data_IF_824484351671
#
_entry.id   IF_824484351671
#
_cell.length_a   1.000
_cell.length_b   1.000
_cell.length_c   1.000
_cell.angle_alpha   90.00
_cell.angle_beta   90.00
_cell.angle_gamma   90.00
#
_symmetry.space_group_name_H-M   'P 1'
#
loop_
_entity.id
_entity.type
_entity.pdbx_description
1 polymer ?
#
# COMPACT_ATOMS: atom_id res chain seq x y z
N UNK A 1 27.43 46.57 -28.82
CA UNK A 1 26.59 45.43 -28.94
C UNK A 1 25.46 46.20 -28.10
N UNK A 2 24.33 45.38 -28.22
CA UNK A 2 23.08 46.21 -27.64
C UNK A 2 22.93 45.22 -26.55
N UNK A 3 22.76 45.25 -25.21
CA UNK A 3 22.27 44.41 -23.98
C UNK A 3 21.14 44.30 -23.84
N UNK A 4 20.07 45.03 -24.88
CA UNK A 4 18.37 45.23 -24.59
C UNK A 4 17.77 43.82 -25.55
N UNK A 5 18.57 42.76 -26.31
CA UNK A 5 17.84 41.74 -27.00
C UNK A 5 17.92 40.31 -25.77
N UNK A 6 18.25 40.21 -24.87
CA UNK A 6 18.27 38.63 -24.29
C UNK A 6 17.45 38.78 -23.01
N UNK A 7 16.37 39.89 -22.68
CA UNK A 7 15.29 40.31 -22.01
C UNK A 7 14.39 39.79 -22.48
N UNK A 8 13.86 39.82 -23.76
CA UNK A 8 12.39 39.52 -24.14
C UNK A 8 12.41 37.44 -24.59
N UNK A 9 13.49 36.89 -24.31
CA UNK A 9 12.80 35.37 -25.14
C UNK A 9 12.44 34.30 -23.69
N UNK A 10 12.69 35.31 -22.42
CA UNK A 10 12.30 34.58 -21.29
C UNK A 10 11.03 34.46 -20.39
N UNK A 11 10.17 35.48 -20.81
CA UNK A 11 8.99 36.03 -20.39
C UNK A 11 7.83 34.93 -20.90
N UNK A 12 7.84 34.56 -22.56
CA UNK A 12 7.16 33.96 -23.06
C UNK A 12 7.07 31.93 -23.23
N UNK A 13 8.40 31.58 -22.59
CA UNK A 13 8.60 30.04 -22.55
C UNK A 13 8.38 29.54 -21.11
N UNK A 14 8.54 30.50 -19.46
CA UNK A 14 7.81 29.90 -18.58
C UNK A 14 6.46 29.83 -18.29
N UNK A 15 5.49 30.63 -18.93
CA UNK A 15 3.80 30.27 -19.21
C UNK A 15 3.62 29.27 -19.56
N UNK A 16 4.53 28.65 -21.14
CA UNK A 16 4.23 27.74 -21.64
C UNK A 16 4.60 26.08 -21.04
N UNK A 17 5.60 26.44 -20.28
CA UNK A 17 6.51 25.01 -19.70
C UNK A 17 5.73 25.23 -17.92
N UNK A 18 5.44 25.74 -17.53
CA UNK A 18 4.13 25.33 -16.63
C UNK A 18 2.58 24.56 -16.87
N UNK A 19 2.26 25.06 -17.74
CA UNK A 19 0.93 24.72 -18.56
C UNK A 19 1.35 22.76 -18.94
N UNK A 20 2.32 23.14 -19.64
CA UNK A 20 2.45 21.31 -20.59
C UNK A 20 3.12 20.28 -19.15
N UNK A 21 3.68 21.13 -18.17
CA UNK A 21 4.17 20.51 -16.99
C UNK A 21 3.02 19.51 -16.31
N UNK A 22 2.02 20.34 -16.14
CA UNK A 22 0.60 20.33 -15.57
C UNK A 22 -0.10 19.83 -15.89
N UNK A 23 -0.25 19.75 -17.86
CA UNK A 23 -1.05 18.53 -18.04
C UNK A 23 -0.25 17.39 -18.22
N UNK A 24 1.28 17.07 -18.68
CA UNK A 24 1.73 16.01 -18.59
C UNK A 24 1.65 15.23 -17.40
N UNK A 25 1.84 16.03 -16.33
CA UNK A 25 1.86 15.56 -14.99
C UNK A 25 1.00 14.89 -14.53
N UNK A 26 -0.48 14.84 -14.84
CA UNK A 26 -1.52 14.73 -15.00
C UNK A 26 -2.09 13.46 -15.70
N UNK A 27 -1.01 13.38 -17.25
CA UNK A 27 -1.74 12.02 -17.73
C UNK A 27 -0.85 11.06 -17.02
N UNK A 28 0.36 10.92 -16.97
CA UNK A 28 1.33 9.84 -16.08
C UNK A 28 0.95 9.62 -14.81
N UNK A 29 0.36 10.95 -13.61
CA UNK A 29 -0.20 10.20 -12.81
C UNK A 29 -1.66 9.31 -12.90
N UNK A 30 -2.94 9.63 -13.51
CA UNK A 30 -3.63 9.13 -14.15
C UNK A 30 -3.80 7.25 -14.84
N UNK A 31 -2.61 7.84 -15.51
CA UNK A 31 -1.92 6.06 -16.36
C UNK A 31 -1.32 5.18 -14.85
N UNK A 32 -0.31 5.82 -13.66
CA UNK A 32 0.19 5.07 -13.02
C UNK A 32 -0.88 4.49 -12.19
N UNK A 33 -1.58 5.91 -11.30
CA UNK A 33 -3.47 5.21 -11.12
C UNK A 33 -3.95 4.02 -11.33
N UNK A 34 -4.17 4.55 -12.43
CA UNK A 34 -5.01 3.17 -13.36
C UNK A 34 -4.58 1.79 -13.38
N UNK A 35 -3.05 1.79 -13.80
CA UNK A 35 -1.76 0.38 -13.13
C UNK A 35 -1.99 0.05 -12.26
N UNK A 36 -2.13 0.94 -11.18
CA UNK A 36 -2.09 0.37 -9.56
C UNK A 36 -3.64 0.08 -9.47
N UNK A 37 -4.64 0.71 -9.89
CA UNK A 37 -6.03 0.03 -9.74
C UNK A 37 -5.97 -1.41 -10.24
N UNK A 38 -5.55 -1.91 -11.61
CA UNK A 38 -5.63 -2.85 -12.46
C UNK A 38 -5.09 -4.06 -11.59
N UNK A 39 -3.28 -3.70 -11.15
CA UNK A 39 -2.87 -4.37 -10.39
C UNK A 39 -3.54 -5.14 -9.19
N UNK A 40 -4.52 -3.85 -8.40
CA UNK A 40 -5.02 -4.41 -7.17
C UNK A 40 -6.67 -5.09 -7.45
N UNK A 41 -7.46 -5.02 -8.61
CA UNK A 41 -8.47 -5.47 -8.66
C UNK A 41 -7.68 -7.55 -9.32
N UNK A 42 -6.18 -7.60 -9.90
CA UNK A 42 -5.78 -8.85 -10.57
C UNK A 42 -6.11 -9.62 -9.04
N UNK A 43 -4.76 -9.04 -8.23
CA UNK A 43 -4.79 -9.46 -6.60
C UNK A 43 -5.68 -9.49 -5.74
N UNK A 44 -6.55 -9.15 -6.03
CA UNK A 44 -7.80 -9.09 -5.47
C UNK A 44 -8.46 -10.54 -5.74
N UNK A 45 -8.48 -10.19 -7.05
CA UNK A 45 -9.46 -11.93 -7.69
C UNK A 45 -8.74 -13.02 -7.13
N UNK A 46 -7.29 -13.16 -7.13
CA UNK A 46 -5.98 -14.13 -6.70
C UNK A 46 -6.13 -14.32 -4.89
N UNK A 47 -6.38 -13.17 -4.37
CA UNK A 47 -6.10 -13.25 -3.04
C UNK A 47 -7.16 -13.25 -2.11
N UNK A 48 -8.17 -13.40 -2.46
CA UNK A 48 -9.70 -12.71 -2.27
C UNK A 48 -9.92 -13.26 -0.38
N UNK A 49 -9.79 -14.41 -0.20
CA UNK A 49 -10.07 -14.91 0.98
C UNK A 49 -9.16 -13.85 1.98
N UNK A 50 -8.02 -13.58 1.74
CA UNK A 50 -7.36 -12.64 2.77
C UNK A 50 -7.52 -11.24 2.90
N UNK A 51 -7.77 -10.42 1.60
CA UNK A 51 -8.17 -9.57 1.27
C UNK A 51 -9.49 -8.85 1.62
N UNK A 52 -10.20 -10.10 1.71
CA UNK A 52 -11.67 -9.16 2.76
C UNK A 52 -11.81 -9.56 3.68
N UNK A 53 -10.89 -10.18 4.10
CA UNK A 53 -10.49 -10.20 6.06
C UNK A 53 -10.12 -8.97 6.92
N UNK A 54 -9.35 -8.56 5.59
CA UNK A 54 -8.21 -7.79 5.85
C UNK A 54 -8.85 -6.08 5.85
N UNK A 55 -9.77 -6.41 4.77
CA UNK A 55 -10.68 -5.18 4.81
C UNK A 55 -12.30 -5.07 5.54
N UNK A 56 -12.11 -5.94 5.80
CA UNK A 56 -12.87 -6.36 7.39
C UNK A 56 -12.57 -5.42 8.53
N UNK A 57 -11.61 -6.46 8.93
CA UNK A 57 -10.72 -5.80 9.98
C UNK A 57 -10.31 -3.99 9.66
N UNK A 58 -10.56 -3.82 8.99
CA UNK A 58 -10.08 -2.37 8.61
C UNK A 58 -11.19 -1.69 8.89
N UNK A 59 -12.45 -1.92 8.45
CA UNK A 59 -13.74 -1.28 8.44
C UNK A 59 -13.88 -1.76 10.14
N UNK A 60 -13.51 -2.63 11.23
CA UNK A 60 -13.68 -2.17 12.74
C UNK A 60 -13.22 -1.06 13.09
N UNK A 61 -13.97 -0.25 13.85
CA UNK A 61 -13.44 1.07 14.73
C UNK A 61 -12.68 0.59 15.38
N UNK A 62 -12.17 -0.78 15.89
CA UNK A 62 -11.20 -0.41 16.59
C UNK A 62 -9.41 -0.79 16.25
N UNK A 63 -9.75 -1.01 14.71
CA UNK A 63 -8.80 -1.53 13.81
C UNK A 63 -8.60 -0.80 12.88
N UNK A 64 -9.33 0.16 12.54
CA UNK A 64 -9.40 1.14 11.26
C UNK A 64 -7.77 2.09 11.43
N UNK A 65 -7.37 1.81 12.15
CA UNK A 65 -6.34 2.64 12.09
C UNK A 65 -4.62 1.65 12.71
N UNK A 66 -4.92 0.89 12.57
CA UNK A 66 -4.18 -0.31 12.61
C UNK A 66 -3.37 -0.87 11.22
N UNK A 67 -2.02 -0.77 11.44
CA UNK A 67 -1.58 -1.16 10.27
C UNK A 67 -0.23 -2.38 10.18
N UNK A 68 -0.18 -2.59 11.43
CA UNK A 68 0.67 -3.33 11.41
C UNK A 68 -0.01 -5.25 11.85
N UNK A 69 0.35 -6.00 11.52
CA UNK A 69 -0.35 -7.60 11.54
C UNK A 69 1.37 -8.23 11.80
N UNK A 70 0.65 -9.28 12.52
CA UNK A 70 1.40 -10.73 12.96
C UNK A 70 0.74 -11.80 12.42
N UNK A 71 2.04 -12.25 11.74
CA UNK A 71 1.42 -13.98 10.99
C UNK A 71 2.11 -14.79 12.17
N UNK A 72 0.75 -15.81 12.69
CA UNK A 72 1.49 -17.17 13.28
C UNK A 72 1.09 -18.51 12.91
N UNK A 73 1.51 -19.74 13.48
CA UNK A 73 0.56 -20.63 13.63
C UNK A 73 -0.44 -20.80 14.62
N UNK A 74 -1.36 -21.36 14.15
CA UNK A 74 -2.09 -21.39 15.20
C UNK A 74 -2.03 -22.04 16.76
N UNK A 75 -1.17 -23.27 16.44
CA UNK A 75 -0.30 -24.10 17.56
C UNK A 75 0.66 -23.27 18.27
N UNK A 76 1.16 -21.79 18.00
CA UNK A 76 1.38 -21.02 18.77
C UNK A 76 1.24 -20.11 20.07
N UNK A 77 1.70 -19.97 20.95
CA UNK A 77 0.74 -19.15 21.89
C UNK A 77 1.47 -17.90 21.84
N UNK A 78 0.51 -17.21 21.03
CA UNK A 78 0.42 -15.55 21.00
C UNK A 78 -0.01 -15.24 22.19
N UNK A 79 1.07 -14.35 23.27
CA UNK A 79 0.20 -13.62 24.48
C UNK A 79 -0.26 -12.48 24.41
N UNK A 80 -1.28 -12.12 24.47
CA UNK A 80 -2.69 -11.14 24.30
C UNK A 80 -2.04 -9.97 25.63
N UNK A 81 -0.37 -9.67 25.76
CA UNK A 81 -0.33 -9.10 26.75
C UNK A 81 0.71 -7.41 25.63
N UNK A 82 0.01 -7.33 24.73
CA UNK A 82 0.40 -6.53 23.46
C UNK A 82 -0.27 -5.12 24.88
N UNK A 83 0.83 -3.72 24.07
CA UNK A 83 0.37 -3.11 24.65
C UNK A 83 -0.94 -2.15 23.92
N UNK A 84 -1.18 -2.94 22.99
CA UNK A 84 -2.58 -2.15 21.65
C UNK A 84 -2.87 -3.16 20.71
N UNK A 85 -4.26 -3.39 20.63
CA UNK A 85 -4.43 -4.16 19.55
C UNK A 85 -4.23 -4.38 18.40
N UNK A 86 -3.50 -5.28 18.07
CA UNK A 86 -2.84 -6.34 17.01
C UNK A 86 -3.72 -7.07 16.38
N UNK A 87 -3.87 -7.06 14.99
CA UNK A 87 -4.08 -7.80 13.54
C UNK A 87 -3.47 -8.87 13.50
N UNK A 88 -4.07 -9.97 13.60
CA UNK A 88 -3.01 -12.01 14.15
C UNK A 88 -4.22 -12.76 12.57
N UNK A 89 -3.10 -12.58 11.44
CA UNK A 89 -3.47 -13.49 10.75
C UNK A 89 -2.99 -15.01 10.68
N UNK A 90 -3.56 -16.28 10.79
CA UNK A 90 -2.84 -18.02 10.87
C UNK A 90 -2.88 -18.63 9.57
N UNK A 91 -1.17 -18.91 9.76
CA UNK A 91 -0.94 -19.73 8.71
C UNK A 91 -1.87 -20.64 8.18
N UNK A 92 -2.78 -21.05 9.49
CA UNK A 92 -3.61 -22.35 8.91
C UNK A 92 -4.95 -21.94 8.21
N UNK A 93 -5.21 -20.99 8.55
CA UNK A 93 -6.49 -20.25 7.95
C UNK A 93 -6.77 -19.77 6.60
N UNK A 94 -5.27 -19.76 5.89
CA UNK A 94 -5.10 -18.87 4.49
C UNK A 94 -3.99 -20.08 3.72
N UNK A 95 -4.78 -20.91 2.35
CA UNK A 95 -3.79 -21.87 1.56
C UNK A 95 -2.41 -20.68 1.40
N UNK A 96 -1.49 -21.10 1.47
CA UNK A 96 -0.52 -20.43 0.87
C UNK A 96 -0.08 -19.50 1.48
N UNK A 97 -0.48 -18.63 2.77
CA UNK A 97 -0.26 -17.28 3.21
C UNK A 97 0.80 -16.36 3.51
N UNK A 98 1.82 -17.57 3.40
CA UNK A 98 2.93 -16.55 3.27
C UNK A 98 3.78 -16.06 1.43
N UNK A 99 3.11 -16.90 0.78
CA UNK A 99 3.34 -16.53 -0.79
C UNK A 99 2.26 -15.44 -1.19
N UNK A 100 1.29 -15.20 -0.84
CA UNK A 100 -0.15 -14.21 -0.66
C UNK A 100 0.75 -12.95 -0.31
N UNK A 101 1.26 -13.32 0.90
CA UNK A 101 2.33 -11.59 1.56
C UNK A 101 3.29 -11.76 1.35
N UNK A 102 3.95 -12.58 0.50
CA UNK A 102 5.37 -12.36 -0.70
C UNK A 102 5.05 -11.72 -1.65
N UNK A 103 3.86 -11.99 -2.41
CA UNK A 103 3.26 -11.42 -3.85
C UNK A 103 2.93 -9.94 -3.72
N UNK A 104 1.92 -9.51 -1.97
CA UNK A 104 1.80 -8.97 -1.90
C UNK A 104 2.88 -7.64 -1.55
N UNK A 105 3.66 -7.89 -0.86
CA UNK A 105 5.22 -7.48 -0.59
C UNK A 105 5.75 -6.89 -1.76
N UNK A 106 6.28 -7.98 -2.69
CA UNK A 106 6.61 -7.70 -3.76
C UNK A 106 6.14 -6.25 -4.77
N UNK A 107 4.70 -5.87 -4.46
CA UNK A 107 4.17 -5.27 -5.36
C UNK A 107 3.85 -3.79 -4.10
N UNK A 108 4.57 -3.95 -2.88
CA UNK A 108 4.71 -2.84 -2.46
C UNK A 108 3.51 -2.47 -1.38
N UNK A 109 2.51 -3.49 -1.30
CA UNK A 109 1.03 -3.61 -0.55
C UNK A 109 1.10 -4.02 1.08
N UNK A 110 2.59 -4.48 1.42
CA UNK A 110 2.95 -5.22 2.41
C UNK A 110 4.23 -4.63 2.93
N UNK A 111 4.84 -4.55 3.81
CA UNK A 111 6.09 -4.26 4.36
C UNK A 111 6.55 -5.02 5.29
N UNK A 112 7.57 -6.50 5.04
CA UNK A 112 8.23 -6.91 6.09
C UNK A 112 8.96 -6.50 7.02
N UNK A 113 8.31 -6.17 8.62
CA UNK A 113 9.33 -5.72 9.65
C UNK A 113 9.42 -6.48 10.71
N UNK A 114 9.91 -7.54 10.38
CA UNK A 114 10.05 -8.61 11.49
C UNK A 114 11.80 -8.58 11.54
N UNK A 115 12.34 -8.08 12.82
CA UNK A 115 13.32 -8.00 13.35
C UNK A 115 14.17 -9.45 13.97
N UNK A 116 14.34 -10.42 13.22
CA UNK A 116 15.05 -11.86 13.93
C UNK A 116 15.45 -12.22 15.01
N UNK A 117 16.05 -10.83 15.44
CA UNK A 117 16.92 -11.09 17.19
C UNK A 117 16.14 -10.66 18.35
N UNK A 118 14.91 -9.53 17.53
CA UNK A 118 13.54 -9.26 18.89
C UNK A 118 12.12 -9.56 17.92
N UNK A 119 11.72 -10.36 17.37
CA UNK A 119 10.43 -10.35 16.59
C UNK A 119 10.41 -12.09 17.04
N UNK A 120 9.46 -12.35 17.45
CA UNK A 120 9.14 -13.89 17.85
C UNK A 120 8.72 -14.29 16.56
N UNK A 121 7.55 -13.43 15.81
CA UNK A 121 6.34 -13.91 14.70
C UNK A 121 6.93 -13.18 13.75
N UNK A 122 6.25 -13.13 12.17
CA UNK A 122 6.54 -12.47 11.10
C UNK A 122 5.69 -11.32 11.42
N UNK A 123 6.01 -10.30 11.34
CA UNK A 123 5.02 -9.02 11.66
C UNK A 123 5.40 -7.87 10.11
N UNK A 124 4.22 -7.29 9.79
CA UNK A 124 4.23 -6.79 8.79
C UNK A 124 3.81 -5.54 8.79
N UNK A 125 3.65 -4.39 7.99
CA UNK A 125 2.95 -3.18 8.01
C UNK A 125 2.12 -2.89 6.64
N UNK A 126 0.69 -2.90 6.54
CA UNK A 126 0.03 -2.43 5.38
C UNK A 126 0.35 -0.79 5.48
N UNK A 127 0.68 -1.18 3.38
CA UNK A 127 1.10 0.49 3.14
C UNK A 127 -0.27 1.49 2.89
N UNK A 128 -0.05 2.64 3.63
CA UNK A 128 -1.13 3.87 3.16
C UNK A 128 -1.87 3.74 1.78
N UNK A 129 -1.38 3.22 0.61
CA UNK A 129 -1.50 3.32 -0.69
C UNK A 129 -2.58 1.98 -0.72
N UNK A 130 -2.22 0.73 -0.04
CA UNK A 130 -3.23 -0.23 -0.15
C UNK A 130 -4.17 -0.08 0.89
N UNK A 131 -3.79 0.03 2.08
CA UNK A 131 -5.47 0.65 2.83
C UNK A 131 -6.61 1.66 1.86
N UNK A 132 -5.93 2.21 1.03
CA UNK A 132 -6.71 3.29 0.56
C UNK A 132 -7.81 2.84 -0.63
N UNK A 133 -7.13 1.65 -1.11
CA UNK A 133 -7.25 0.67 -2.01
C UNK A 133 -8.54 -0.18 -1.43
N UNK A 134 -8.40 -0.78 -0.38
CA UNK A 134 -8.82 -1.42 0.61
C UNK A 134 -10.44 -0.78 0.86
N UNK A 135 -10.31 0.31 1.61
CA UNK A 135 -11.34 0.72 1.16
C UNK A 135 -12.27 1.30 0.62
N UNK A 136 -11.94 1.61 -0.93
CA UNK A 136 -12.83 1.93 -1.66
C UNK A 136 -13.08 0.84 -2.88
N UNK A 137 -12.61 -0.64 -1.82
CA UNK A 137 -13.24 -1.73 -2.96
C UNK A 137 -14.78 -1.83 -2.69
N UNK A 138 -14.92 -1.75 -3.70
CA UNK A 138 -16.75 -2.57 -3.13
C UNK A 138 -17.07 -4.27 -3.13
N UNK A 139 -17.33 -4.25 -1.91
CA UNK A 139 -17.65 -6.07 -2.31
C UNK A 139 -18.72 -6.42 -2.57
#
# INVERSE_FOLDING_TARGET
>A
MDILTVVFSFIAGAAIGVVIAHSWNTHVAQEAISKLKNLFDRLWQEHTPLLSEIKRDMDNPDYQFQREFYVIKKNQRFSLSLPRPCLVYYLDEHNDLENQLRNLEAHGFVINVTDPNKDKFARYVLSEKFVELLRNKQV
#
